data_IF_811240792013
#
_entry.id   IF_811240792013
#
_cell.length_a   1.000
_cell.length_b   1.000
_cell.length_c   1.000
_cell.angle_alpha   90.00
_cell.angle_beta   90.00
_cell.angle_gamma   90.00
#
_symmetry.space_group_name_H-M   'P 1'
#
loop_
_entity.id
_entity.type
_entity.pdbx_description
1 polymer ?
#
# COMPACT_ATOMS: atom_id res chain seq x y z
N UNK A 1 -13.56 -4.64 -34.28
CA UNK A 1 -12.07 -4.29 -34.17
C UNK A 1 -11.25 -5.04 -33.18
N UNK A 2 -11.02 -6.30 -33.17
CA UNK A 2 -10.93 -6.99 -32.02
C UNK A 2 -9.34 -7.57 -31.99
N UNK A 3 -8.51 -7.33 -33.05
CA UNK A 3 -7.54 -7.64 -33.07
C UNK A 3 -6.23 -6.27 -32.71
N UNK A 4 -6.81 -4.94 -32.84
CA UNK A 4 -6.55 -3.69 -32.13
C UNK A 4 -6.29 -3.93 -30.76
N UNK A 5 -8.16 -4.12 -30.00
CA UNK A 5 -7.87 -4.46 -28.73
C UNK A 5 -6.68 -5.17 -28.33
N UNK A 6 -6.62 -6.71 -28.58
CA UNK A 6 -5.30 -7.36 -28.50
C UNK A 6 -4.24 -6.82 -28.35
N UNK A 7 -3.59 -6.04 -29.52
CA UNK A 7 -2.34 -5.51 -29.44
C UNK A 7 -2.49 -4.36 -28.42
N UNK A 8 -3.23 -3.61 -27.95
CA UNK A 8 -3.18 -2.41 -26.76
C UNK A 8 -2.73 -3.69 -25.45
N UNK A 9 -4.00 -4.33 -25.12
CA UNK A 9 -3.71 -5.18 -23.44
C UNK A 9 -2.18 -5.70 -24.06
N UNK A 10 -1.58 -6.39 -24.80
CA UNK A 10 -0.33 -6.72 -25.20
C UNK A 10 0.69 -5.53 -24.97
N UNK A 11 1.16 -4.45 -25.57
CA UNK A 11 1.40 -3.09 -25.20
C UNK A 11 1.43 -2.92 -23.69
N UNK A 12 0.13 -2.87 -22.65
CA UNK A 12 0.12 -2.25 -21.87
C UNK A 12 0.74 -3.43 -20.50
N UNK A 13 1.22 -4.55 -21.04
CA UNK A 13 1.09 -5.83 -19.92
C UNK A 13 2.56 -5.56 -20.32
N UNK A 14 3.15 -5.10 -21.57
CA UNK A 14 4.72 -5.30 -21.45
C UNK A 14 5.19 -3.68 -20.82
N UNK A 15 4.82 -2.83 -20.73
CA UNK A 15 4.87 -1.35 -20.10
C UNK A 15 4.82 -1.81 -19.05
N UNK A 16 3.92 -2.78 -18.18
CA UNK A 16 3.77 -2.52 -16.61
C UNK A 16 4.98 -3.62 -15.95
N UNK A 17 5.57 -4.28 -17.14
CA UNK A 17 6.45 -5.42 -16.93
C UNK A 17 7.62 -4.35 -17.10
N UNK A 18 7.68 -3.27 -17.93
CA UNK A 18 9.18 -2.71 -17.69
C UNK A 18 9.02 -1.59 -16.45
N UNK A 19 8.19 -1.15 -16.29
CA UNK A 19 8.23 -0.25 -14.85
C UNK A 19 8.51 -1.45 -14.06
N UNK A 20 7.92 -2.52 -13.56
CA UNK A 20 8.09 -3.07 -12.46
C UNK A 20 9.18 -3.53 -12.66
N UNK A 21 10.30 -4.11 -13.43
CA UNK A 21 11.76 -4.30 -13.49
C UNK A 21 12.74 -3.00 -12.83
N UNK A 22 12.37 -1.51 -13.68
CA UNK A 22 12.70 -0.42 -12.93
C UNK A 22 12.42 -0.31 -11.62
N UNK A 23 11.29 -0.12 -11.27
CA UNK A 23 11.43 -0.59 -9.78
C UNK A 23 11.92 -1.08 -8.82
N UNK A 24 11.96 -2.86 -9.36
CA UNK A 24 13.17 -3.85 -8.52
C UNK A 24 14.74 -3.45 -8.91
N UNK A 25 14.79 -2.61 -9.50
CA UNK A 25 16.34 -1.77 -9.30
C UNK A 25 16.57 -0.98 -8.59
N UNK A 26 15.47 0.04 -8.64
CA UNK A 26 15.86 0.99 -8.13
C UNK A 26 15.44 0.90 -6.08
N UNK A 27 14.82 0.15 -6.06
CA UNK A 27 14.52 -0.40 -4.67
C UNK A 27 15.58 -1.52 -4.11
N UNK A 28 16.35 -1.81 -5.24
CA UNK A 28 16.71 -3.05 -4.71
C UNK A 28 17.69 -3.77 -3.03
N UNK A 29 18.48 -2.01 -2.82
CA UNK A 29 18.64 -2.08 -1.28
C UNK A 29 17.79 -2.14 -0.47
N UNK A 30 16.77 -1.98 -0.67
CA UNK A 30 14.89 -2.23 0.24
C UNK A 30 15.04 -3.51 0.81
N UNK A 31 15.47 -4.82 -0.35
CA UNK A 31 14.85 -5.80 -0.98
C UNK A 31 13.28 -5.84 -1.18
N UNK A 32 12.62 -5.17 -1.88
CA UNK A 32 11.27 -5.47 -2.17
C UNK A 32 10.97 -7.22 -2.58
N UNK A 33 9.82 -6.53 -1.76
CA UNK A 33 8.82 -8.46 -2.10
C UNK A 33 7.38 -7.89 -2.84
N UNK A 34 7.65 -8.94 -3.70
CA UNK A 34 6.48 -9.10 -4.82
C UNK A 34 5.35 -9.56 -3.93
N UNK A 35 3.82 -9.32 -3.46
CA UNK A 35 3.05 -9.85 -2.96
C UNK A 35 1.54 -10.37 -4.18
N UNK A 36 1.61 -11.31 -3.90
CA UNK A 36 0.52 -11.78 -5.10
C UNK A 36 -1.19 -11.08 -4.03
N UNK A 37 -2.11 -11.42 -5.00
CA UNK A 37 -2.57 -10.72 -4.61
C UNK A 37 -3.81 -11.19 -3.18
N UNK A 38 -3.72 -12.50 -3.15
CA UNK A 38 -4.07 -13.27 -1.51
C UNK A 38 -3.28 -12.52 -0.44
N UNK A 39 -2.05 -12.34 -0.34
CA UNK A 39 -0.90 -11.54 0.16
C UNK A 39 -0.90 -10.56 0.40
N UNK A 40 -1.26 -9.51 -0.47
CA UNK A 40 -1.70 -8.38 -0.94
C UNK A 40 -3.31 -8.04 0.62
N UNK A 41 -4.03 -8.63 0.10
CA UNK A 41 -5.38 -8.94 0.78
C UNK A 41 -4.90 -8.78 2.41
N UNK A 42 -3.90 -10.41 2.50
CA UNK A 42 -3.34 -10.31 4.04
C UNK A 42 -3.06 -9.06 4.83
N UNK A 43 -2.13 -8.56 4.26
CA UNK A 43 -1.58 -7.39 4.21
C UNK A 43 -2.19 -6.38 5.09
N UNK A 44 -3.38 -5.87 4.03
CA UNK A 44 -3.99 -4.54 4.21
C UNK A 44 -5.53 -5.33 5.48
N UNK A 45 -4.99 -6.31 6.01
CA UNK A 45 -6.28 -7.15 6.97
C UNK A 45 -5.56 -6.88 8.26
N UNK A 46 -4.18 -7.19 7.86
CA UNK A 46 -3.51 -7.45 9.11
C UNK A 46 -3.02 -5.48 9.38
N UNK A 47 -2.82 -4.55 8.64
CA UNK A 47 -2.69 -3.41 8.76
C UNK A 47 -3.63 -2.83 9.53
N UNK A 48 -4.99 -3.02 8.81
CA UNK A 48 -6.08 -1.95 9.59
C UNK A 48 -6.63 -2.67 10.99
N UNK A 49 -6.13 -4.13 11.07
CA UNK A 49 -6.49 -4.73 12.33
C UNK A 49 -5.30 -4.64 13.58
N UNK A 50 -4.20 -4.50 13.20
CA UNK A 50 -2.38 -4.49 14.17
C UNK A 50 -2.38 -5.99 14.24
N UNK A 51 -2.89 -6.80 13.92
CA UNK A 51 -2.18 -8.37 13.78
C UNK A 51 -2.98 -9.08 13.44
N UNK A 52 -2.12 -10.59 12.75
CA UNK A 52 -2.28 -11.27 11.76
C UNK A 52 -3.86 -11.50 11.69
N UNK A 53 -4.72 -11.12 10.70
CA UNK A 53 -5.82 -11.86 10.62
C UNK A 53 -6.09 -12.28 8.85
N UNK A 54 -5.49 -13.76 8.73
CA UNK A 54 -5.71 -14.69 7.56
C UNK A 54 -6.65 -14.75 7.00
N UNK A 55 -6.85 -13.66 5.48
CA UNK A 55 -8.28 -14.03 5.04
C UNK A 55 -8.69 -15.62 4.42
N UNK A 56 -9.40 -16.01 5.12
CA UNK A 56 -10.33 -17.38 4.94
C UNK A 56 -11.52 -17.04 3.86
N UNK A 57 -10.88 -17.11 2.73
CA UNK A 57 -12.16 -17.17 1.52
C UNK A 57 -12.95 -17.70 2.03
N UNK A 58 -14.21 -17.27 2.19
CA UNK A 58 -15.60 -18.06 2.16
C UNK A 58 -15.58 -19.00 1.21
N UNK A 59 -16.59 -20.46 1.52
CA UNK A 59 -16.77 -20.97 0.38
C UNK A 59 -17.81 -20.08 -0.54
N UNK A 60 -17.35 -20.00 -2.07
CA UNK A 60 -17.57 -19.09 -3.02
C UNK A 60 -16.72 -18.28 -3.57
N UNK A 61 -15.47 -18.06 -3.07
CA UNK A 61 -14.70 -16.95 -3.04
C UNK A 61 -14.67 -15.26 -2.82
N UNK A 62 -15.97 -15.49 -2.09
CA UNK A 62 -15.97 -13.61 -1.84
C UNK A 62 -15.38 -13.27 -0.90
N UNK A 63 -14.49 -12.09 -1.07
CA UNK A 63 -14.14 -11.10 0.48
C UNK A 63 -15.93 -10.89 1.13
N UNK A 64 -15.88 -11.01 2.79
CA UNK A 64 -16.97 -10.42 3.40
C UNK A 64 -15.96 -9.28 4.24
N UNK A 65 -17.10 -8.63 4.56
CA UNK A 65 -16.56 -7.35 5.61
C UNK A 65 -16.08 -7.34 7.20
N UNK A 66 -16.61 -8.91 7.22
CA UNK A 66 -15.69 -9.28 8.54
C UNK A 66 -14.01 -9.07 8.74
N UNK A 67 -13.84 -8.72 7.45
CA UNK A 67 -12.07 -8.26 7.84
C UNK A 67 -11.48 -7.96 8.52
N UNK A 68 -12.63 -6.42 8.88
CA UNK A 68 -12.35 -5.72 10.32
C UNK A 68 -12.36 -6.41 11.49
N UNK A 69 -11.66 -6.55 12.23
CA UNK A 69 -11.59 -7.29 13.65
C UNK A 69 -11.31 -5.70 14.36
N UNK A 70 -11.22 -4.49 14.59
CA UNK A 70 -10.52 -3.67 15.19
C UNK A 70 -11.73 -2.42 14.90
N UNK A 71 -11.67 -1.68 15.98
CA UNK A 71 -12.33 -0.55 15.88
C UNK A 71 -11.63 0.49 15.99
N UNK A 72 -11.78 1.72 14.79
CA UNK A 72 -11.10 2.72 13.44
C UNK A 72 -11.44 3.56 13.91
N UNK A 73 -10.87 4.62 14.75
CA UNK A 73 -11.31 6.21 14.78
C UNK A 73 -10.25 6.88 13.87
N UNK A 74 -11.11 8.01 12.84
CA UNK A 74 -10.14 8.24 12.19
C UNK A 74 -9.85 10.26 13.19
N UNK A 75 -9.09 10.66 13.69
CA UNK A 75 -8.52 11.94 13.45
C UNK A 75 -7.94 12.62 12.16
N UNK A 76 -7.37 13.92 12.96
CA UNK A 76 -6.79 14.43 11.66
C UNK A 76 -5.54 14.26 10.97
N UNK A 77 -4.87 13.60 12.11
CA UNK A 77 -3.15 13.62 11.53
C UNK A 77 -3.34 11.97 11.75
N UNK A 78 -3.89 11.43 12.23
CA UNK A 78 -3.23 10.08 12.88
C UNK A 78 -5.08 9.32 12.88
N UNK A 79 -4.91 7.71 13.05
CA UNK A 79 -6.00 7.12 13.28
C UNK A 79 -5.71 6.49 14.84
N UNK A 80 -6.65 5.85 15.17
CA UNK A 80 -7.03 5.10 16.37
C UNK A 80 -7.65 3.71 16.59
N UNK A 81 -6.87 2.88 16.52
CA UNK A 81 -6.79 1.30 16.45
C UNK A 81 -7.36 0.76 18.11
N UNK A 82 -8.47 0.33 18.54
CA UNK A 82 -9.28 -0.20 19.31
C UNK A 82 -9.05 -1.71 18.69
N UNK A 83 -8.39 -2.55 19.90
CA UNK A 83 -8.60 -4.17 19.60
C UNK A 83 -8.51 -5.12 21.18
N UNK A 84 -8.75 -5.87 21.65
CA UNK A 84 -8.20 -6.46 22.80
C UNK A 84 -8.61 -5.31 23.83
N UNK A 85 -9.31 -4.25 24.01
CA UNK A 85 -9.10 -3.39 24.68
C UNK A 85 -7.60 -2.39 24.78
N UNK A 86 -6.92 -2.66 23.89
CA UNK A 86 -6.11 -1.71 23.62
C UNK A 86 -6.11 -0.58 22.60
N UNK A 87 -5.78 0.43 22.74
CA UNK A 87 -5.47 1.71 21.87
C UNK A 87 -4.26 1.53 21.30
N UNK A 88 -4.29 1.74 19.84
CA UNK A 88 -2.66 2.07 19.32
C UNK A 88 -2.99 3.20 18.46
N UNK A 89 -2.30 4.14 18.16
CA UNK A 89 -2.25 5.62 17.63
C UNK A 89 -1.42 5.21 16.75
N UNK A 90 -1.98 5.31 15.21
CA UNK A 90 -1.14 5.29 14.22
C UNK A 90 -1.33 6.13 13.07
N UNK A 91 -0.10 6.46 12.52
CA UNK A 91 0.12 7.79 11.64
C UNK A 91 -0.93 7.47 10.16
N UNK A 92 -1.12 8.35 9.39
CA UNK A 92 -1.90 7.97 7.70
C UNK A 92 -0.95 7.87 7.13
N UNK A 93 -1.11 7.23 6.00
CA UNK A 93 0.26 7.17 5.03
C UNK A 93 -0.89 7.69 4.08
N UNK A 94 -0.81 8.62 3.40
CA UNK A 94 -1.20 9.05 2.14
C UNK A 94 -0.38 9.28 1.32
N UNK A 95 -0.82 8.05 0.21
CA UNK A 95 0.11 8.33 -1.20
C UNK A 95 -1.06 9.44 -2.35
N UNK A 96 -0.48 10.84 -2.19
CA UNK A 96 -0.69 12.14 -3.22
C UNK A 96 -0.68 11.72 -4.79
N UNK A 97 -1.29 11.87 -5.94
CA UNK A 97 -0.12 12.28 -6.78
C UNK A 97 -1.03 13.30 -7.31
N UNK A 98 0.48 13.89 -7.36
CA UNK A 98 0.34 15.51 -7.81
C UNK A 98 0.57 15.55 -9.34
N UNK A 99 -0.18 16.73 -9.85
CA UNK A 99 -0.15 16.47 -10.86
C UNK A 99 1.40 17.22 -11.25
N UNK A 100 1.91 17.82 -10.53
CA UNK A 100 3.08 18.48 -10.87
C UNK A 100 4.50 17.54 -10.44
N UNK A 101 5.34 17.36 -11.11
CA UNK A 101 6.75 16.84 -10.62
C UNK A 101 7.58 17.27 -9.55
N UNK A 102 6.89 18.54 -8.94
CA UNK A 102 7.26 19.53 -7.64
C UNK A 102 6.35 19.53 -6.87
N UNK A 103 6.96 18.91 -5.52
CA UNK A 103 6.16 18.74 -4.38
C UNK A 103 7.05 20.07 -3.28
N UNK A 104 6.14 21.46 -3.64
CA UNK A 104 6.28 22.65 -2.68
C UNK A 104 5.78 22.14 -1.14
N UNK A 105 6.35 21.49 -0.46
CA UNK A 105 6.03 21.67 0.87
C UNK A 105 7.03 22.44 1.48
N UNK A 106 7.07 23.28 2.18
CA UNK A 106 8.00 23.76 3.08
C UNK A 106 8.27 23.49 4.58
N UNK A 107 7.23 22.46 5.02
CA UNK A 107 7.46 21.44 6.59
C UNK A 107 8.13 20.44 5.34
N UNK A 108 7.63 19.71 4.38
CA UNK A 108 8.24 18.44 3.65
C UNK A 108 9.96 18.75 3.29
N UNK A 109 10.28 20.04 2.87
CA UNK A 109 11.67 19.91 2.44
C UNK A 109 12.79 20.03 3.71
N UNK A 110 11.68 20.30 5.09
CA UNK A 110 12.83 20.57 5.84
C UNK A 110 13.03 18.98 6.86
N UNK A 111 12.31 18.48 6.22
CA UNK A 111 11.91 16.82 6.88
C UNK A 111 12.90 15.63 5.42
N UNK A 112 12.50 16.04 4.42
CA UNK A 112 12.65 15.43 3.58
C UNK A 112 14.49 15.00 3.53
N UNK A 113 15.13 16.37 3.86
CA UNK A 113 16.81 17.26 3.84
C UNK A 113 17.38 16.38 4.99
N UNK A 114 16.44 16.33 6.05
CA UNK A 114 17.40 16.19 7.10
C UNK A 114 18.37 14.99 7.19
N UNK A 115 19.93 15.06 6.97
CA UNK A 115 20.49 14.28 7.25
C UNK A 115 20.36 13.21 8.68
N UNK A 116 19.87 12.43 8.04
CA UNK A 116 19.76 11.00 8.92
C UNK A 116 21.21 10.49 9.30
N UNK A 117 22.14 10.49 10.15
CA UNK A 117 23.43 9.56 10.35
C UNK A 117 22.95 8.17 10.23
N UNK A 118 23.77 7.55 9.97
CA UNK A 118 23.17 5.69 9.42
C UNK A 118 24.36 5.97 10.58
N UNK A 119 24.39 5.41 11.91
CA UNK A 119 24.88 4.94 12.44
C UNK A 119 24.97 3.21 12.23
#
# INVERSE_FOLDING_TARGET
>A
NRENFKDILSYKAHFLQETLKSLEIQLKNYAPKLLSSKEVLNFYAEYINGFDLPLKPLVRGYLSDSYIASSITFEKDYFIQESFNQKTYNRLIGIKAYESERITSIAVGALLYQETPLD
#
